data_IF_639033233870
#
_entry.id   IF_639033233870
#
_cell.length_a   1.000
_cell.length_b   1.000
_cell.length_c   1.000
_cell.angle_alpha   90.00
_cell.angle_beta   90.00
_cell.angle_gamma   90.00
#
_symmetry.space_group_name_H-M   'P 1'
#
loop_
_entity.id
_entity.type
_entity.pdbx_description
1 polymer ?
#
# COMPACT_ATOMS: atom_id res chain seq x y z
N UNK A 1 -26.26 -43.46 -29.92
CA UNK A 1 -25.77 -42.85 -29.72
C UNK A 1 -26.76 -42.05 -29.11
N UNK A 2 -26.66 -41.99 -26.92
CA UNK A 2 -27.34 -41.27 -26.04
C UNK A 2 -26.09 -39.99 -26.08
N UNK A 3 -26.68 -38.68 -26.38
CA UNK A 3 -26.00 -37.36 -25.93
C UNK A 3 -25.76 -37.19 -24.86
N UNK A 4 -25.20 -37.02 -23.89
CA UNK A 4 -24.55 -36.60 -23.03
C UNK A 4 -25.29 -34.92 -22.89
N UNK A 5 -26.50 -34.39 -22.22
CA UNK A 5 -27.20 -33.25 -22.23
C UNK A 5 -26.40 -32.83 -21.15
N UNK A 6 -25.41 -32.02 -21.62
CA UNK A 6 -24.71 -30.82 -20.73
C UNK A 6 -25.54 -30.12 -19.51
N UNK A 7 -25.50 -30.38 -18.53
CA UNK A 7 -26.72 -29.25 -17.61
C UNK A 7 -25.73 -28.28 -17.33
N UNK A 8 -26.22 -27.27 -17.86
CA UNK A 8 -26.03 -26.13 -18.29
C UNK A 8 -26.01 -25.27 -16.58
N UNK A 9 -26.66 -25.53 -15.86
CA UNK A 9 -27.10 -24.97 -14.54
C UNK A 9 -25.99 -25.83 -13.62
N UNK A 10 -25.91 -26.29 -13.23
CA UNK A 10 -24.89 -27.67 -12.92
C UNK A 10 -23.50 -26.80 -13.46
N UNK A 11 -23.07 -26.84 -14.75
CA UNK A 11 -22.20 -26.33 -15.23
C UNK A 11 -22.05 -24.94 -14.81
N UNK A 12 -23.01 -23.94 -14.75
CA UNK A 12 -22.53 -22.65 -13.91
C UNK A 12 -22.18 -22.62 -12.36
N UNK A 13 -22.90 -23.31 -11.70
CA UNK A 13 -22.43 -23.43 -10.45
C UNK A 13 -21.12 -24.04 -10.10
N UNK A 14 -20.87 -24.83 -11.33
CA UNK A 14 -19.46 -25.49 -10.82
C UNK A 14 -18.80 -24.26 -11.07
N UNK A 15 -19.10 -23.52 -12.07
CA UNK A 15 -17.62 -22.23 -12.00
C UNK A 15 -17.88 -21.39 -11.24
N UNK A 16 -19.36 -20.91 -10.78
CA UNK A 16 -18.94 -20.08 -9.56
C UNK A 16 -18.31 -20.29 -8.58
N UNK A 17 -18.41 -21.27 -7.77
CA UNK A 17 -17.98 -21.93 -6.55
C UNK A 17 -16.14 -22.19 -7.13
N UNK A 18 -15.99 -22.52 -7.93
CA UNK A 18 -14.41 -22.61 -8.37
C UNK A 18 -13.73 -21.04 -8.34
N UNK A 19 -14.57 -19.99 -8.97
CA UNK A 19 -13.90 -18.67 -8.95
C UNK A 19 -14.35 -18.34 -7.65
N UNK A 20 -15.05 -18.39 -6.71
CA UNK A 20 -15.03 -17.82 -5.41
C UNK A 20 -13.77 -18.56 -4.62
N UNK A 21 -13.48 -19.79 -4.60
CA UNK A 21 -12.23 -20.65 -4.25
C UNK A 21 -11.02 -20.20 -4.81
N UNK A 22 -10.88 -19.59 -5.91
CA UNK A 22 -9.64 -18.96 -6.71
C UNK A 22 -9.76 -18.01 -5.54
N UNK A 23 -10.75 -16.94 -6.09
CA UNK A 23 -10.89 -15.42 -5.37
C UNK A 23 -10.75 -15.60 -3.79
N UNK A 24 -11.26 -16.37 -2.69
CA UNK A 24 -10.56 -16.48 -1.77
C UNK A 24 -9.42 -16.78 -1.09
N UNK A 25 -8.49 -17.95 -1.84
CA UNK A 25 -7.15 -18.04 -2.06
C UNK A 25 -5.93 -16.65 -2.61
N UNK A 26 -6.85 -15.89 -3.04
CA UNK A 26 -6.25 -15.21 -4.08
C UNK A 26 -6.04 -13.87 -3.00
N UNK A 27 -7.31 -13.73 -2.13
CA UNK A 27 -7.66 -12.39 -1.16
C UNK A 27 -6.36 -13.18 0.01
N UNK A 28 -6.21 -14.67 0.24
CA UNK A 28 -5.24 -14.55 1.64
C UNK A 28 -3.84 -14.27 1.12
N UNK A 29 -3.87 -14.80 -0.26
CA UNK A 29 -2.43 -14.26 -0.57
C UNK A 29 -1.52 -12.97 -0.70
N UNK A 30 -3.09 -12.40 -1.01
CA UNK A 30 -2.60 -10.45 -1.08
C UNK A 30 -2.63 -10.36 0.53
N UNK A 31 -3.43 -10.44 1.17
CA UNK A 31 -3.58 -10.11 2.63
C UNK A 31 -2.18 -10.59 3.49
N UNK A 32 -1.25 -12.08 2.72
CA UNK A 32 -0.33 -12.33 3.44
C UNK A 32 0.84 -10.92 3.37
N UNK A 33 0.54 -10.65 1.81
CA UNK A 33 1.89 -9.90 1.30
C UNK A 33 1.59 -8.56 2.01
N UNK A 34 0.52 -7.68 2.06
CA UNK A 34 0.30 -6.75 3.15
C UNK A 34 0.73 -6.73 4.03
N UNK A 35 0.39 -7.76 4.62
CA UNK A 35 1.19 -8.16 6.31
C UNK A 35 2.70 -7.86 6.39
N UNK A 36 3.28 -8.91 5.18
CA UNK A 36 5.04 -8.65 5.16
C UNK A 36 5.05 -7.13 5.10
N UNK A 37 4.45 -6.47 3.95
CA UNK A 37 5.19 -5.06 3.54
C UNK A 37 4.81 -3.61 4.85
N UNK A 38 3.58 -4.47 5.80
CA UNK A 38 3.18 -3.73 7.11
C UNK A 38 4.60 -4.02 8.10
N UNK A 39 4.95 -4.83 7.90
CA UNK A 39 5.81 -5.48 8.80
C UNK A 39 7.36 -4.58 8.81
N UNK A 40 7.78 -4.44 7.39
CA UNK A 40 9.07 -3.68 7.30
C UNK A 40 8.80 -2.08 7.59
N UNK A 41 7.77 -1.47 8.42
CA UNK A 41 7.62 -0.17 8.75
C UNK A 41 9.25 0.36 9.12
N UNK A 42 10.41 -0.77 10.31
CA UNK A 42 11.82 0.29 10.22
C UNK A 42 12.21 0.38 8.87
N UNK A 43 12.41 -0.70 7.92
CA UNK A 43 13.05 -0.27 6.82
C UNK A 43 12.55 0.69 6.30
N UNK A 44 11.33 0.69 6.13
CA UNK A 44 10.87 2.39 5.19
C UNK A 44 11.26 3.30 6.49
N UNK A 45 11.38 3.55 7.63
CA UNK A 45 11.56 4.48 8.28
C UNK A 45 12.98 4.69 7.86
N UNK A 46 14.23 3.72 7.91
CA UNK A 46 15.01 3.92 8.03
C UNK A 46 16.14 4.45 6.67
N UNK A 47 14.99 4.27 5.51
CA UNK A 47 15.35 4.60 4.05
C UNK A 47 15.04 6.25 4.04
N UNK A 48 13.81 6.80 4.91
CA UNK A 48 13.12 7.99 4.26
C UNK A 48 12.17 8.00 3.76
N UNK A 49 11.19 6.61 3.67
CA UNK A 49 10.08 6.48 2.89
C UNK A 49 8.97 6.72 3.98
N UNK A 50 8.70 7.97 3.21
CA UNK A 50 7.01 8.55 4.00
C UNK A 50 5.88 7.54 3.83
N UNK A 51 5.58 7.16 2.46
CA UNK A 51 4.56 6.62 2.33
C UNK A 51 4.99 5.15 1.42
N UNK A 52 4.26 4.11 1.19
CA UNK A 52 4.13 2.92 0.00
C UNK A 52 2.82 2.14 -0.54
N UNK A 53 2.38 2.42 -1.36
CA UNK A 53 1.59 1.91 -1.74
C UNK A 53 1.92 0.61 -3.04
N UNK A 54 0.70 -0.13 -2.54
CA UNK A 54 0.92 -1.51 -3.52
C UNK A 54 -0.28 -1.25 -4.36
N UNK A 55 0.11 -1.59 -5.78
CA UNK A 55 -0.72 -1.12 -6.81
C UNK A 55 -0.24 -2.41 -7.95
N UNK A 56 -0.67 -2.36 -9.37
CA UNK A 56 -0.55 -3.61 -10.18
C UNK A 56 -1.91 -4.35 -9.80
N UNK A 57 -0.85 -5.94 -10.32
CA UNK A 57 -1.70 -7.01 -10.77
C UNK A 57 -2.28 -7.41 -9.11
N UNK A 58 -1.50 -7.42 -8.21
CA UNK A 58 -2.35 -7.28 -6.49
C UNK A 58 -3.69 -6.33 -6.39
N UNK A 59 -3.52 -5.45 -6.48
CA UNK A 59 -4.65 -4.69 -6.53
C UNK A 59 -6.15 -5.56 -7.25
N UNK A 60 -5.40 -5.97 -8.40
CA UNK A 60 -6.48 -5.96 -9.46
C UNK A 60 -6.87 -7.63 -9.79
N UNK A 61 -6.34 -8.12 -8.84
CA UNK A 61 -6.48 -9.30 -8.16
C UNK A 61 -6.21 -10.33 -9.70
N UNK A 62 -5.23 -9.41 -10.44
CA UNK A 62 -5.24 -10.80 -11.72
C UNK A 62 -3.87 -11.13 -11.75
N UNK A 63 -3.02 -10.99 -10.48
CA UNK A 63 -2.03 -12.02 -10.06
C UNK A 63 -1.82 -13.41 -10.65
N UNK A 64 -0.62 -14.12 -10.90
CA UNK A 64 -0.69 -15.32 -10.58
C UNK A 64 0.88 -15.57 -9.41
N UNK A 65 0.79 -16.75 -8.96
CA UNK A 65 2.09 -16.90 -8.08
C UNK A 65 3.43 -16.87 -8.60
N UNK A 66 3.78 -16.67 -10.07
CA UNK A 66 5.03 -16.08 -10.75
C UNK A 66 4.97 -14.50 -10.65
N UNK A 67 3.78 -13.30 -10.43
CA UNK A 67 4.19 -12.59 -10.83
C UNK A 67 4.41 -11.06 -9.46
N UNK A 68 5.40 -11.04 -9.69
CA UNK A 68 6.39 -9.68 -8.60
C UNK A 68 5.11 -9.35 -7.92
N UNK A 69 5.56 -8.13 -7.01
CA UNK A 69 5.07 -7.38 -6.15
C UNK A 69 5.05 -5.89 -6.30
N UNK A 70 4.30 -5.10 -6.81
CA UNK A 70 4.49 -3.83 -7.40
C UNK A 70 4.17 -3.03 -6.20
N UNK A 71 5.22 -2.42 -5.55
CA UNK A 71 5.41 -1.38 -4.76
C UNK A 71 5.62 -0.01 -5.39
N UNK A 72 4.72 1.13 -4.56
CA UNK A 72 5.48 2.49 -5.49
C UNK A 72 5.75 2.96 -3.70
N UNK A 73 6.73 3.84 -3.73
CA UNK A 73 7.48 5.07 -2.74
C UNK A 73 7.28 6.29 -2.99
N UNK A 74 7.27 7.18 -1.63
CA UNK A 74 7.55 8.44 -2.06
C UNK A 74 8.08 8.63 -0.07
N UNK A 75 8.68 9.84 0.02
CA UNK A 75 9.36 10.61 -1.31
C UNK A 75 9.92 9.86 -2.00
N UNK A 76 11.25 10.54 -2.99
CA UNK A 76 12.34 10.15 -3.92
C UNK A 76 13.06 9.24 -3.42
N UNK A 77 13.78 8.74 -3.59
CA UNK A 77 15.25 8.11 -3.19
C UNK A 77 16.06 8.50 -3.85
N UNK A 78 17.38 8.53 -3.91
CA UNK A 78 18.43 8.56 -4.60
C UNK A 78 18.96 6.74 -4.63
N UNK A 79 19.49 6.74 -5.85
CA UNK A 79 19.49 5.93 -6.58
C UNK A 79 20.26 4.27 -5.57
N UNK A 80 21.38 5.15 -4.76
CA UNK A 80 21.75 4.16 -3.93
C UNK A 80 21.05 3.54 -2.87
N UNK A 81 20.23 4.30 -2.26
CA UNK A 81 19.13 3.72 -1.49
C UNK A 81 18.46 2.70 -1.83
N UNK A 82 17.65 3.28 -2.90
CA UNK A 82 16.90 2.35 -3.61
C UNK A 82 17.56 1.17 -4.21
N UNK A 83 18.65 1.09 -4.82
CA UNK A 83 19.08 -0.23 -4.76
C UNK A 83 19.53 -0.71 -3.43
N UNK A 84 19.83 -0.30 -2.45
CA UNK A 84 19.98 -0.88 -1.10
C UNK A 84 18.66 -1.65 -0.36
N UNK A 85 17.43 -0.17 -0.70
CA UNK A 85 15.90 -0.45 -0.39
C UNK A 85 15.64 -2.01 -0.99
N UNK A 86 15.90 -2.06 -2.33
CA UNK A 86 15.32 -3.07 -2.96
C UNK A 86 15.93 -4.30 -2.49
N UNK A 87 17.49 -4.20 -2.21
CA UNK A 87 18.20 -5.49 -1.97
C UNK A 87 17.59 -6.19 -0.19
N UNK A 88 17.43 -5.16 0.48
CA UNK A 88 17.12 -5.39 1.55
C UNK A 88 15.60 -5.77 1.95
N UNK A 89 14.69 -5.60 1.26
CA UNK A 89 13.01 -5.97 1.31
C UNK A 89 13.41 -7.37 0.94
N UNK A 90 13.76 -7.71 -0.64
CA UNK A 90 14.41 -8.89 -1.52
C UNK A 90 14.24 -10.19 -0.63
N UNK A 91 15.24 -9.82 0.51
CA UNK A 91 15.47 -10.88 1.74
C UNK A 91 14.44 -11.44 2.36
N UNK A 92 13.01 -10.31 2.58
CA UNK A 92 12.35 -10.89 3.28
C UNK A 92 10.57 -11.52 2.88
N UNK A 93 10.57 -11.85 1.50
CA UNK A 93 9.84 -11.71 0.24
C UNK A 93 10.35 -13.10 -0.67
N UNK A 94 9.59 -14.27 -0.45
CA UNK A 94 10.03 -15.30 -1.49
C UNK A 94 9.50 -14.73 -2.98
N UNK A 95 8.90 -14.02 -3.47
CA UNK A 95 8.56 -13.40 -4.37
C UNK A 95 9.25 -12.08 -4.57
N UNK A 96 9.66 -12.02 -5.49
CA UNK A 96 10.75 -10.44 -6.27
C UNK A 96 9.47 -9.69 -5.59
N UNK A 97 9.63 -8.36 -5.34
CA UNK A 97 9.61 -6.99 -5.07
C UNK A 97 9.81 -5.99 -6.12
N UNK A 98 9.00 -5.64 -6.88
CA UNK A 98 9.44 -4.66 -8.20
C UNK A 98 9.28 -3.36 -7.40
N UNK A 99 10.63 -1.77 -6.60
CA UNK A 99 10.02 -0.78 -5.98
C UNK A 99 10.38 0.08 -6.91
N UNK A 100 9.32 1.20 -7.03
CA UNK A 100 9.61 2.29 -8.06
C UNK A 100 9.52 3.47 -7.14
N UNK A 101 9.94 4.93 -7.28
CA UNK A 101 9.62 6.10 -7.02
C UNK A 101 8.28 6.16 -7.93
N UNK A 102 7.64 6.84 -6.71
CA UNK A 102 5.98 7.21 -7.31
C UNK A 102 6.06 8.20 -8.36
N UNK A 103 6.92 9.40 -8.13
CA UNK A 103 7.09 10.47 -8.92
C UNK A 103 7.26 9.94 -10.47
N UNK A 104 8.16 8.98 -10.52
CA UNK A 104 8.69 8.06 -11.99
C UNK A 104 7.47 7.76 -12.84
N UNK A 105 6.36 7.67 -12.25
CA UNK A 105 5.48 6.08 -12.53
C UNK A 105 4.41 7.56 -13.44
N UNK A 106 4.07 7.04 -14.83
CA UNK A 106 3.01 7.59 -15.80
C UNK A 106 1.70 8.00 -15.31
N UNK A 107 1.39 7.41 -14.14
CA UNK A 107 0.07 6.71 -13.93
C UNK A 107 0.06 6.47 -12.38
N UNK A 108 0.79 7.98 -11.65
CA UNK A 108 1.13 8.15 -10.10
C UNK A 108 -0.13 8.32 -9.65
N UNK A 109 -0.95 8.88 -10.05
CA UNK A 109 -2.40 9.84 -9.79
C UNK A 109 -3.02 8.63 -9.31
N UNK A 110 -3.14 7.46 -10.31
CA UNK A 110 -4.44 6.27 -10.55
C UNK A 110 -3.98 5.42 -9.47
N UNK A 111 -2.47 5.31 -9.03
CA UNK A 111 -2.09 4.84 -7.96
C UNK A 111 -2.10 5.17 -6.74
N UNK A 112 -2.07 6.61 -6.71
CA UNK A 112 -2.40 7.53 -5.15
C UNK A 112 -4.14 7.18 -4.82
N UNK A 113 -4.82 6.41 -5.58
CA UNK A 113 -6.55 7.09 -5.92
C UNK A 113 -6.82 5.33 -5.38
N UNK A 114 -6.18 4.73 -6.30
CA UNK A 114 -6.72 3.29 -6.45
C UNK A 114 -5.45 2.40 -5.80
N UNK A 115 -4.47 2.52 -5.82
CA UNK A 115 -3.56 1.62 -5.02
C UNK A 115 -3.94 1.55 -3.79
N UNK A 116 -2.94 0.68 -3.00
CA UNK A 116 -3.69 0.35 -1.45
C UNK A 116 -2.70 0.55 -0.64
N UNK A 117 -2.80 2.17 -0.16
CA UNK A 117 -1.88 2.70 0.93
C UNK A 117 -1.31 1.27 1.91
N UNK A 118 -0.03 1.32 1.92
CA UNK A 118 0.30 0.12 2.91
C UNK A 118 0.87 0.25 3.98
N UNK A 119 1.46 1.37 4.20
CA UNK A 119 2.11 1.76 5.33
C UNK A 119 2.16 3.61 4.86
N UNK A 120 2.22 4.24 5.60
CA UNK A 120 2.63 5.91 5.98
C UNK A 120 3.06 6.08 7.06
N UNK A 121 4.61 6.92 7.60
CA UNK A 121 5.30 7.29 8.28
C UNK A 121 4.28 7.83 9.55
N UNK A 122 4.14 7.75 10.44
CA UNK A 122 3.48 8.61 11.47
C UNK A 122 4.36 9.46 11.68
N UNK A 123 4.60 10.96 11.48
CA UNK A 123 5.45 11.94 12.72
C UNK A 123 4.71 12.14 13.71
N UNK A 124 5.55 11.50 14.53
CA UNK A 124 5.37 12.01 16.25
C UNK A 124 5.61 13.54 15.87
N UNK A 125 4.25 14.14 16.20
CA UNK A 125 4.76 15.79 16.50
C UNK A 125 5.37 15.85 17.50
N UNK A 126 6.87 16.01 17.34
CA UNK A 126 7.95 16.59 18.43
C UNK A 126 8.04 17.67 18.46
N UNK A 127 6.88 18.26 18.46
CA UNK A 127 6.90 20.05 19.09
C UNK A 127 8.48 20.36 19.78
N UNK A 128 9.30 19.95 19.20
CA UNK A 128 10.68 20.50 19.86
C UNK A 128 10.81 21.92 18.92
N UNK A 129 9.87 22.87 19.62
CA UNK A 129 10.02 24.14 18.98
C UNK A 129 9.47 24.75 18.12
N UNK A 130 7.79 25.14 18.32
CA UNK A 130 7.20 26.64 17.87
C UNK A 130 5.76 26.82 19.15
N UNK A 131 5.77 27.97 19.80
CA UNK A 131 4.70 28.38 20.64
C UNK A 131 4.02 29.59 19.93
N UNK A 132 3.17 29.46 18.69
CA UNK A 132 3.06 30.71 17.65
C UNK A 132 1.34 30.66 17.82
N UNK A 133 0.80 29.23 17.59
CA UNK A 133 -0.59 28.93 17.43
C UNK A 133 -1.50 29.33 18.82
N UNK A 134 -1.04 28.48 19.96
CA UNK A 134 -1.39 28.76 21.07
C UNK A 134 -1.65 30.29 21.96
N UNK A 135 -0.86 31.24 21.65
CA UNK A 135 -0.12 32.06 21.89
C UNK A 135 -0.97 33.30 21.78
N UNK A 136 -1.50 32.67 19.80
CA UNK A 136 -2.59 33.55 19.48
C UNK A 136 -3.80 33.75 19.61
N UNK A 137 -4.24 32.55 20.04
CA UNK A 137 -5.18 32.10 21.29
C UNK A 137 -5.42 32.90 22.14
N UNK A 138 -4.68 32.86 23.02
CA UNK A 138 -4.55 33.58 24.09
C UNK A 138 -4.62 34.90 24.40
N UNK A 139 -3.47 35.59 23.22
CA UNK A 139 -3.52 36.85 23.16
C UNK A 139 -5.14 37.86 22.90
N UNK A 140 -5.76 36.94 21.94
CA UNK A 140 -6.95 37.44 21.40
C UNK A 140 -8.36 37.10 22.61
N UNK A 141 -7.96 36.20 23.38
CA UNK A 141 -8.92 35.54 24.55
C UNK A 141 -8.86 36.52 25.59
N UNK A 142 -7.44 36.80 26.38
CA UNK A 142 -7.00 38.23 26.64
C UNK A 142 -7.54 39.58 26.54
N UNK A 143 -7.33 39.89 24.93
CA UNK A 143 -8.51 41.15 24.47
C UNK A 143 -9.37 41.18 24.70
N UNK A 144 -10.59 40.34 24.55
CA UNK A 144 -11.68 39.87 24.40
C UNK A 144 -12.13 40.24 26.01
N UNK A 145 -11.45 39.57 26.72
CA UNK A 145 -12.00 39.42 28.16
C UNK A 145 -11.47 41.12 28.89
N UNK A 146 -10.90 41.66 28.45
CA UNK A 146 -10.58 43.14 28.81
C UNK A 146 -11.38 44.49 28.37
N UNK A 147 -12.43 44.27 27.46
CA UNK A 147 -13.58 44.77 27.23
C UNK A 147 -14.93 45.07 27.57
N UNK A 148 -14.64 44.50 28.75
CA UNK A 148 -15.94 44.93 29.70
C UNK A 148 -15.28 45.35 31.48
#
# INVERSE_FOLDING_TARGET
MKGCKIDIQSVKNYLLEKNEKKLAIKTKERDEILSMIRRLSKLWEKYGVERVYLYGSMVEFSFNKYSDIDIAVEPDLDFENLLKLYSEINRYSKREVDIRLLSELPFREKIRKEGILVYERKHSCIFSGMPTMLILIEKNLKLLLKKH
#
